data_IF_885460793221
#
_entry.id   IF_885460793221
#
_cell.length_a   1.000
_cell.length_b   1.000
_cell.length_c   1.000
_cell.angle_alpha   90.00
_cell.angle_beta   90.00
_cell.angle_gamma   90.00
#
_symmetry.space_group_name_H-M   'P 1'
#
loop_
_entity.id
_entity.type
_entity.pdbx_description
1 polymer ?
#
# COMPACT_ATOMS: atom_id res chain seq x y z
N UNK A 1 2.13 -26.14 -1.72
CA UNK A 1 1.31 -25.44 -0.69
C UNK A 1 1.85 -25.44 0.21
N UNK A 2 2.04 -24.54 1.04
CA UNK A 2 2.43 -24.99 2.63
C UNK A 2 1.48 -25.27 3.54
N UNK A 3 1.76 -26.21 4.58
CA UNK A 3 0.70 -26.99 5.50
C UNK A 3 -0.20 -25.54 6.00
N UNK A 4 0.67 -24.80 6.82
CA UNK A 4 -0.12 -23.56 7.38
C UNK A 4 -1.46 -22.47 6.51
N UNK A 5 -0.68 -22.48 5.33
CA UNK A 5 -1.55 -21.73 3.79
C UNK A 5 -2.95 -23.02 3.56
N UNK A 6 -2.84 -24.04 3.51
CA UNK A 6 -3.81 -25.35 3.68
C UNK A 6 -4.76 -25.12 4.59
N UNK A 7 -4.17 -25.04 5.33
CA UNK A 7 -5.05 -25.32 7.22
C UNK A 7 -5.72 -23.86 7.19
N UNK A 8 -5.44 -22.58 7.26
CA UNK A 8 -5.96 -21.40 7.21
C UNK A 8 -7.28 -21.17 5.94
N UNK A 9 -6.43 -21.79 4.61
CA UNK A 9 -7.89 -22.18 3.49
C UNK A 9 -9.10 -23.17 3.99
N UNK A 10 -8.94 -23.57 4.57
CA UNK A 10 -9.67 -25.03 4.95
C UNK A 10 -10.89 -24.07 6.00
N UNK A 11 -10.19 -23.52 6.55
CA UNK A 11 -10.67 -22.15 8.18
C UNK A 11 -11.73 -21.51 7.33
N UNK A 12 -10.89 -20.69 6.26
CA UNK A 12 -12.04 -19.83 5.94
C UNK A 12 -12.92 -20.43 5.17
N UNK A 13 -12.87 -20.89 4.46
CA UNK A 13 -13.54 -21.11 3.07
C UNK A 13 -14.83 -21.86 3.80
N UNK A 14 -14.59 -22.71 5.03
CA UNK A 14 -15.81 -23.16 6.02
C UNK A 14 -16.64 -22.25 6.26
N UNK A 15 -15.71 -20.71 6.68
CA UNK A 15 -17.07 -20.02 7.16
C UNK A 15 -16.92 -18.58 6.43
N UNK A 16 -16.73 -18.41 5.63
CA UNK A 16 -16.38 -17.40 4.60
C UNK A 16 -16.56 -17.44 3.32
N UNK A 17 -17.46 -16.77 2.51
CA UNK A 17 -17.43 -15.87 0.99
C UNK A 17 -15.96 -15.87 0.83
N UNK A 18 -15.49 -16.69 -0.87
CA UNK A 18 -14.54 -16.50 -0.82
C UNK A 18 -14.90 -15.62 -2.25
N UNK A 19 -13.86 -14.33 -2.22
CA UNK A 19 -14.48 -13.37 -3.17
C UNK A 19 -13.10 -13.66 -4.71
N UNK A 20 -13.63 -13.80 -5.81
CA UNK A 20 -12.73 -13.16 -7.15
C UNK A 20 -12.05 -12.20 -7.28
N UNK A 21 -10.94 -12.35 -8.05
CA UNK A 21 -9.82 -11.20 -7.23
C UNK A 21 -10.62 -10.04 -8.64
N UNK A 22 -10.95 -10.43 -9.45
CA UNK A 22 -11.46 -9.28 -10.71
C UNK A 22 -12.39 -8.32 -9.37
N UNK A 23 -13.37 -8.83 -9.00
CA UNK A 23 -14.74 -8.46 -8.33
C UNK A 23 -14.09 -7.86 -7.02
N UNK A 24 -13.31 -8.33 -6.29
CA UNK A 24 -12.13 -7.75 -4.76
C UNK A 24 -11.87 -6.45 -5.25
N UNK A 25 -11.25 -6.26 -6.57
CA UNK A 25 -10.18 -5.08 -7.12
C UNK A 25 -11.93 -3.76 -7.38
N UNK A 26 -13.14 -4.33 -8.07
CA UNK A 26 -13.66 -3.53 -8.39
C UNK A 26 -14.78 -3.08 -6.81
N UNK A 27 -14.57 -4.17 -5.86
CA UNK A 27 -15.47 -3.33 -4.43
C UNK A 27 -14.52 -2.53 -4.27
N UNK A 28 -13.67 -2.77 -3.98
CA UNK A 28 -12.38 -1.83 -3.37
C UNK A 28 -12.32 -0.26 -3.71
N UNK A 29 -12.44 -0.27 -5.37
CA UNK A 29 -12.27 1.24 -6.13
C UNK A 29 -13.66 1.01 -7.08
N UNK A 30 -14.69 1.14 -6.39
CA UNK A 30 -15.86 1.52 -6.99
C UNK A 30 -15.54 2.84 -8.19
N UNK A 31 -15.00 3.97 -8.04
CA UNK A 31 -14.88 4.97 -8.72
C UNK A 31 -14.06 5.15 -9.81
N UNK A 32 -13.03 4.10 -9.79
CA UNK A 32 -12.01 4.14 -11.33
C UNK A 32 -12.57 4.77 -12.62
N UNK A 33 -11.71 5.69 -12.66
CA UNK A 33 -12.47 6.17 -14.15
C UNK A 33 -12.27 4.91 -15.42
N UNK A 34 -13.17 5.56 -16.20
CA UNK A 34 -13.39 4.89 -17.20
C UNK A 34 -11.86 5.02 -18.72
N UNK A 35 -12.09 4.19 -19.70
CA UNK A 35 -10.84 4.57 -20.46
C UNK A 35 -11.55 5.63 -21.56
N UNK A 36 -10.34 5.92 -22.48
CA UNK A 36 -10.59 6.91 -23.41
C UNK A 36 -10.19 8.39 -23.43
N UNK A 37 -10.62 9.09 -23.06
CA UNK A 37 -10.67 10.62 -22.79
C UNK A 37 -10.21 10.66 -21.20
N UNK A 38 -11.33 10.04 -20.77
CA UNK A 38 -10.83 10.18 -19.27
C UNK A 38 -9.53 9.93 -18.62
N UNK A 39 -8.93 9.02 -19.26
CA UNK A 39 -7.32 8.35 -19.43
C UNK A 39 -6.96 9.41 -19.42
N UNK A 40 -7.08 10.46 -19.83
CA UNK A 40 -5.84 11.73 -19.83
C UNK A 40 -5.90 12.71 -18.92
N UNK A 41 -7.36 12.43 -17.67
CA UNK A 41 -7.70 13.40 -16.90
C UNK A 41 -6.46 13.01 -15.22
N UNK A 42 -5.53 13.47 -15.70
CA UNK A 42 -4.17 13.60 -14.51
C UNK A 42 -5.21 13.80 -12.86
N UNK A 43 -5.61 14.69 -13.08
CA UNK A 43 -6.52 14.76 -12.05
C UNK A 43 -7.57 14.06 -10.98
N UNK A 44 -8.47 13.50 -11.69
CA UNK A 44 -9.06 12.05 -11.20
C UNK A 44 -8.30 10.63 -11.21
N UNK A 45 -8.47 10.79 -9.36
CA UNK A 45 -7.50 9.24 -8.94
C UNK A 45 -7.99 8.43 -9.16
N UNK A 46 -7.32 7.52 -9.65
CA UNK A 46 -7.14 6.06 -10.20
C UNK A 46 -6.27 5.36 -9.29
N UNK A 47 -6.63 3.79 -9.04
CA UNK A 47 -5.55 2.55 -8.50
C UNK A 47 -5.00 2.67 -9.48
N UNK A 48 -3.89 2.53 -8.91
CA UNK A 48 -2.38 2.15 -9.85
C UNK A 48 -1.84 0.90 -9.54
N UNK A 49 -1.68 -0.33 -10.04
CA UNK A 49 -1.00 -1.61 -10.29
C UNK A 49 0.24 -1.59 -10.61
N UNK A 50 1.03 -2.69 -9.88
CA UNK A 50 2.45 -3.18 -10.60
C UNK A 50 2.31 -4.55 -11.02
N UNK A 51 2.75 -4.91 -12.38
CA UNK A 51 2.76 -6.66 -12.83
C UNK A 51 4.24 -6.53 -13.47
N UNK A 52 4.51 -8.03 -13.39
CA UNK A 52 5.51 -8.45 -13.98
C UNK A 52 5.72 -8.71 -15.39
N UNK A 53 6.14 -8.38 -16.48
CA UNK A 53 5.86 -8.59 -17.18
C UNK A 53 7.61 -9.53 -18.06
N UNK A 54 6.99 -10.72 -18.09
CA UNK A 54 8.49 -11.83 -18.34
C UNK A 54 8.90 -11.60 -19.51
N UNK A 55 8.30 -10.63 -20.65
CA UNK A 55 9.16 -10.33 -22.10
C UNK A 55 10.16 -8.86 -21.63
N UNK A 56 10.36 -8.76 -20.52
CA UNK A 56 11.17 -8.03 -20.59
C UNK A 56 12.69 -8.39 -19.32
N UNK A 57 13.95 -7.26 -19.56
CA UNK A 57 14.98 -7.62 -18.63
C UNK A 57 14.85 -7.73 -17.53
N UNK A 58 15.03 -8.48 -16.51
CA UNK A 58 15.52 -8.68 -14.82
C UNK A 58 14.97 -7.24 -14.18
N UNK A 59 16.14 -6.31 -14.33
CA UNK A 59 15.75 -4.99 -13.74
C UNK A 59 15.22 -4.00 -14.35
N UNK A 60 14.27 -4.47 -14.81
CA UNK A 60 13.21 -3.49 -15.54
C UNK A 60 11.38 -4.59 -15.68
N UNK A 61 11.28 -5.21 -15.23
CA UNK A 61 10.39 -6.39 -14.93
C UNK A 61 9.31 -5.72 -14.66
N UNK A 62 8.88 -4.70 -14.36
CA UNK A 62 7.97 -4.41 -13.16
C UNK A 62 6.73 -3.31 -13.55
N UNK A 63 5.81 -3.25 -13.96
CA UNK A 63 5.20 -2.29 -15.18
C UNK A 63 4.21 -2.02 -14.65
N UNK A 64 4.11 -0.28 -14.60
CA UNK A 64 2.65 -0.04 -13.79
C UNK A 64 1.33 0.23 -14.83
N UNK A 65 -0.16 0.22 -14.49
CA UNK A 65 -0.96 0.60 -14.95
C UNK A 65 -1.89 1.03 -14.15
N UNK A 66 -2.91 2.33 -14.88
CA UNK A 66 -3.98 2.66 -14.38
C UNK A 66 -4.96 1.87 -14.43
N UNK A 67 -5.52 0.97 -13.28
CA UNK A 67 -7.20 0.67 -13.22
C UNK A 67 -7.96 1.21 -13.60
N UNK A 68 -8.56 0.91 -14.54
CA UNK A 68 -10.05 1.28 -15.27
C UNK A 68 -11.10 0.70 -15.88
N UNK A 69 -11.77 0.82 -15.01
CA UNK A 69 -13.58 0.22 -14.62
C UNK A 69 -13.84 -0.44 -15.83
N UNK A 70 -13.62 0.26 -17.20
CA UNK A 70 -14.41 -0.60 -18.60
C UNK A 70 -13.70 -1.46 -19.13
N UNK A 71 -12.16 -1.88 -18.89
CA UNK A 71 -11.61 -2.64 -19.22
C UNK A 71 -10.53 -3.55 -17.99
N UNK A 72 -10.86 -3.42 -17.17
CA UNK A 72 -10.55 -3.94 -15.98
C UNK A 72 -10.70 -5.60 -16.17
N UNK A 73 -11.42 -5.68 -16.53
CA UNK A 73 -11.68 -7.07 -16.13
C UNK A 73 -11.10 -7.97 -17.66
N UNK A 74 -10.21 -7.67 -18.35
CA UNK A 74 -9.56 -7.99 -19.63
C UNK A 74 -7.54 -7.59 -19.13
N UNK A 75 -7.75 -6.94 -18.07
CA UNK A 75 -6.82 -6.21 -17.86
C UNK A 75 -5.97 -7.07 -16.68
N UNK A 76 -6.87 -7.48 -16.09
CA UNK A 76 -7.26 -8.31 -14.63
C UNK A 76 -6.94 -9.89 -15.42
N UNK A 77 -7.35 -10.03 -16.08
CA UNK A 77 -6.53 -12.09 -16.73
C UNK A 77 -5.34 -11.65 -17.14
N UNK A 78 -5.32 -10.57 -18.21
CA UNK A 78 -4.10 -10.71 -18.49
C UNK A 78 -3.01 -10.45 -17.70
N UNK A 79 -2.98 -9.67 -17.21
CA UNK A 79 -1.98 -8.95 -16.27
C UNK A 79 -1.29 -9.32 -14.53
N UNK A 80 -2.94 -9.75 -14.24
CA UNK A 80 -2.94 -10.14 -12.69
C UNK A 80 -3.27 -11.34 -12.68
N UNK A 81 -3.78 -12.45 -12.86
CA UNK A 81 -4.77 -13.52 -13.10
C UNK A 81 -3.55 -14.30 -13.24
N UNK A 82 -2.80 -15.38 -12.06
CA UNK A 82 -1.67 -16.70 -12.36
C UNK A 82 -0.40 -15.45 -12.79
N UNK A 83 -0.13 -14.12 -12.36
CA UNK A 83 1.07 -13.73 -12.46
C UNK A 83 1.99 -13.73 -11.53
N UNK A 84 3.23 -13.59 -11.72
CA UNK A 84 4.12 -14.14 -10.07
C UNK A 84 4.59 -13.22 -9.19
N UNK A 85 4.20 -11.66 -10.08
CA UNK A 85 4.06 -10.47 -9.09
C UNK A 85 2.97 -9.46 -9.97
N UNK A 86 2.36 -8.95 -8.93
CA UNK A 86 1.28 -8.40 -9.36
C UNK A 86 1.45 -7.36 -7.77
N UNK A 87 0.88 -6.10 -7.54
CA UNK A 87 1.30 -5.69 -6.22
C UNK A 87 0.12 -4.05 -6.49
N UNK A 88 -1.07 -4.32 -5.71
CA UNK A 88 -1.79 -2.77 -5.53
C UNK A 88 -1.59 -2.31 -4.13
N UNK A 89 -1.77 -1.16 -4.08
CA UNK A 89 -2.54 -0.68 -2.38
C UNK A 89 -3.74 -0.22 -2.33
N UNK A 90 -4.09 0.38 -1.40
CA UNK A 90 -5.75 0.62 -1.33
C UNK A 90 -5.51 2.08 -1.56
N UNK A 91 -4.86 3.04 -2.50
CA UNK A 91 -5.13 4.29 -2.86
C UNK A 91 -5.24 4.44 -4.08
N UNK A 92 -5.78 5.53 -4.38
CA UNK A 92 -6.11 5.66 -5.55
C UNK A 92 -5.58 7.11 -5.86
N UNK A 93 -4.28 7.20 -6.65
CA UNK A 93 -3.31 8.32 -7.27
C UNK A 93 -3.84 9.35 -8.09
N UNK A 94 -3.20 10.08 -8.55
CA UNK A 94 -3.00 11.77 -9.76
C UNK A 94 -2.03 10.53 -10.26
N UNK A 95 -2.29 10.19 -11.48
CA UNK A 95 -1.39 9.62 -12.88
C UNK A 95 -1.28 8.68 -12.48
N UNK A 96 -0.08 7.93 -13.08
CA UNK A 96 0.47 6.32 -13.12
C UNK A 96 1.31 6.45 -11.99
N UNK A 97 1.87 7.36 -10.98
CA UNK A 97 3.10 6.85 -10.21
C UNK A 97 2.65 6.62 -8.88
N UNK A 98 2.52 5.50 -8.20
CA UNK A 98 1.96 5.25 -6.76
C UNK A 98 2.75 5.84 -5.95
N UNK A 99 3.35 6.96 -5.57
CA UNK A 99 3.83 7.59 -4.55
C UNK A 99 3.12 8.58 -3.93
N UNK A 100 3.46 8.66 -2.54
CA UNK A 100 2.30 9.00 -1.50
C UNK A 100 2.34 10.48 -1.75
N UNK A 101 2.91 11.12 -2.06
CA UNK A 101 3.14 12.59 -3.10
C UNK A 101 1.71 13.18 -3.79
N UNK A 102 1.63 11.63 -4.80
CA UNK A 102 0.35 11.54 -5.63
C UNK A 102 -1.00 11.10 -5.06
N UNK A 103 -0.66 10.22 -3.85
CA UNK A 103 -1.92 9.42 -3.34
C UNK A 103 -3.36 10.63 -2.89
N UNK A 104 -4.12 10.86 -3.66
CA UNK A 104 -4.97 11.51 -3.57
C UNK A 104 -6.62 11.02 -2.57
N UNK A 105 -6.81 9.61 -2.82
CA UNK A 105 -7.57 9.11 -2.17
C UNK A 105 -7.50 7.82 -1.18
N UNK A 106 -7.62 7.29 -0.57
CA UNK A 106 -7.63 5.81 0.53
C UNK A 106 -9.23 5.33 0.42
N UNK A 107 -9.24 4.25 -0.17
CA UNK A 107 -10.37 3.43 -0.26
C UNK A 107 -10.24 2.17 0.65
N UNK A 108 -8.66 1.80 1.26
CA UNK A 108 -8.98 0.95 2.32
C UNK A 108 -7.71 0.80 2.89
N UNK A 109 -7.75 0.63 4.07
CA UNK A 109 -6.49 0.42 4.96
C UNK A 109 -5.97 -0.85 5.35
N UNK A 110 -4.50 -1.13 4.31
CA UNK A 110 -4.06 -2.71 4.81
C UNK A 110 -3.42 -3.15 5.20
N UNK A 111 -3.19 -3.87 6.37
CA UNK A 111 -2.13 -4.50 7.05
C UNK A 111 -1.75 -6.00 6.27
N UNK A 112 -0.40 -6.40 6.54
CA UNK A 112 0.32 -7.50 6.32
C UNK A 112 0.47 -8.39 7.68
N UNK A 113 0.33 -9.13 8.02
CA UNK A 113 0.84 -9.98 9.31
C UNK A 113 1.66 -11.06 8.92
N UNK A 114 2.09 -11.42 8.68
CA UNK A 114 2.99 -12.48 8.20
C UNK A 114 3.75 -13.22 9.56
N UNK A 115 3.47 -14.60 8.95
CA UNK A 115 3.89 -16.17 9.61
C UNK A 115 2.29 -16.21 10.80
N UNK A 116 1.67 -16.35 10.28
CA UNK A 116 0.09 -16.45 10.51
C UNK A 116 -0.34 -18.30 10.33
N UNK A 117 -0.76 -19.22 10.90
CA UNK A 117 -0.78 -20.52 11.02
C UNK A 117 -2.51 -20.38 11.42
N UNK A 118 -3.05 -21.39 11.43
CA UNK A 118 -4.39 -21.74 12.16
C UNK A 118 -4.52 -21.06 13.10
N UNK A 119 -3.58 -21.64 14.50
CA UNK A 119 -3.91 -21.06 15.74
C UNK A 119 -3.56 -19.64 15.79
N UNK A 120 -3.07 -18.81 15.32
CA UNK A 120 -2.73 -17.11 15.17
C UNK A 120 -4.39 -16.81 14.37
N UNK A 121 -4.63 -17.54 13.18
CA UNK A 121 -5.59 -17.27 12.83
C UNK A 121 -7.10 -17.09 13.70
N UNK A 122 -7.24 -18.09 14.52
CA UNK A 122 -8.43 -18.80 15.63
C UNK A 122 -7.96 -17.39 16.60
N UNK A 123 -6.55 -17.10 17.06
CA UNK A 123 -6.90 -16.17 17.66
C UNK A 123 -7.27 -14.83 17.34
N UNK A 124 -6.96 -14.73 15.90
CA UNK A 124 -7.48 -13.37 15.51
C UNK A 124 -9.18 -13.19 15.78
N UNK A 125 -9.88 -14.38 15.25
CA UNK A 125 -11.10 -14.21 15.21
C UNK A 125 -11.70 -14.14 16.03
N UNK A 126 -10.83 -14.93 17.67
CA UNK A 126 -11.04 -14.49 18.96
C UNK A 126 -11.62 -13.11 19.45
N UNK A 127 -10.12 -12.58 19.06
CA UNK A 127 -10.08 -10.79 19.19
C UNK A 127 -11.37 -9.97 18.16
N UNK A 128 -11.31 -10.57 17.37
CA UNK A 128 -12.65 -9.40 16.11
C UNK A 128 -13.12 -8.86 16.96
N UNK A 129 -13.76 -7.57 16.30
CA UNK A 129 -15.14 -7.34 16.95
C UNK A 129 -14.97 -6.90 18.76
N UNK A 130 -16.47 -6.73 19.19
CA UNK A 130 -16.47 -6.10 20.40
C UNK A 130 -16.21 -4.94 20.97
N UNK A 131 -16.08 -4.71 22.55
CA UNK A 131 -15.73 -3.41 22.50
C UNK A 131 -14.11 -2.74 22.63
N UNK A 132 -14.24 -1.95 21.75
CA UNK A 132 -13.04 -1.13 21.42
C UNK A 132 -11.70 -0.99 23.06
N UNK A 133 -12.40 -0.48 23.90
CA UNK A 133 -11.74 0.06 24.97
C UNK A 133 -10.90 -0.83 24.96
N UNK A 134 -10.87 -2.57 25.19
CA UNK A 134 -10.68 -3.39 25.68
C UNK A 134 -9.36 -3.96 24.84
N UNK A 135 -8.51 -3.78 25.35
CA UNK A 135 -7.11 -3.65 24.94
C UNK A 135 -6.60 -5.01 24.15
N UNK A 136 -7.29 -5.88 24.01
CA UNK A 136 -6.89 -7.10 23.39
C UNK A 136 -8.04 -7.39 21.82
N UNK A 137 -9.31 -6.62 21.90
CA UNK A 137 -9.82 -6.47 20.61
C UNK A 137 -9.21 -5.35 19.31
N UNK A 138 -9.48 -6.21 18.46
CA UNK A 138 -9.45 -5.68 16.65
C UNK A 138 -10.48 -5.21 15.96
N UNK A 139 -10.25 -4.57 15.47
CA UNK A 139 -11.69 -4.08 14.20
C UNK A 139 -11.39 -5.67 13.67
N UNK A 140 -12.50 -5.94 13.16
CA UNK A 140 -13.21 -6.73 12.15
C UNK A 140 -12.75 -6.24 10.76
N UNK A 141 -11.92 -7.02 9.93
CA UNK A 141 -11.61 -6.33 8.72
C UNK A 141 -13.08 -6.73 7.23
N UNK A 142 -12.71 -5.69 6.61
CA UNK A 142 -13.61 -6.13 5.38
C UNK A 142 -13.33 -7.71 4.91
N UNK A 143 -11.87 -7.47 4.47
CA UNK A 143 -11.26 -9.02 3.87
C UNK A 143 -10.29 -9.53 4.46
N UNK A 144 -9.92 -10.62 4.87
CA UNK A 144 -8.99 -11.68 4.84
C UNK A 144 -8.39 -11.91 3.56
N UNK A 145 -6.88 -11.65 3.02
CA UNK A 145 -6.06 -12.08 2.36
C UNK A 145 -5.02 -13.16 2.47
N UNK A 146 -5.47 -14.56 2.40
CA UNK A 146 -4.18 -15.58 2.12
C UNK A 146 -3.01 -14.94 1.25
N UNK A 147 -1.98 -14.60 2.00
CA UNK A 147 -0.69 -14.00 1.44
C UNK A 147 0.06 -15.46 1.13
N UNK A 148 -0.02 -16.23 1.67
CA UNK A 148 1.05 -17.67 1.05
C UNK A 148 1.80 -18.25 2.88
N UNK A 149 2.57 -17.38 3.28
CA UNK A 149 2.85 -17.26 5.25
C UNK A 149 1.95 -16.38 5.62
N UNK A 150 1.19 -16.01 5.38
CA UNK A 150 1.00 -14.86 6.25
C UNK A 150 -1.04 -14.27 5.80
N UNK A 151 -1.23 -13.10 6.15
CA UNK A 151 -2.79 -12.49 5.80
C UNK A 151 -2.59 -11.04 5.71
N UNK A 152 -2.72 -10.94 4.50
CA UNK A 152 -3.52 -8.77 4.16
C UNK A 152 -4.74 -8.83 4.98
N UNK A 153 -5.05 -8.11 5.56
CA UNK A 153 -6.18 -7.28 6.65
C UNK A 153 -6.72 -6.01 5.97
N UNK A 154 -7.37 -6.31 5.25
CA UNK A 154 -8.45 -5.05 4.45
C UNK A 154 -9.60 -4.61 5.28
N UNK A 155 -8.97 -3.30 5.25
CA UNK A 155 -10.77 -2.73 6.31
C UNK A 155 -10.76 -1.46 4.90
N UNK A 156 -11.94 -1.76 4.33
CA UNK A 156 -12.61 -1.42 3.42
C UNK A 156 -13.22 0.18 3.89
N UNK A 157 -13.15 1.19 3.34
CA UNK A 157 -14.14 2.41 3.70
C UNK A 157 -15.03 2.34 2.83
N UNK A 158 -16.25 3.05 3.54
CA UNK A 158 -17.77 3.38 3.25
C UNK A 158 -17.52 4.10 2.52
N UNK A 159 -17.05 5.57 2.48
CA UNK A 159 -16.52 6.46 1.89
C UNK A 159 -14.94 6.55 1.77
N UNK A 160 -14.36 6.60 0.66
CA UNK A 160 -12.50 6.65 0.58
C UNK A 160 -12.46 8.23 0.96
N UNK A 161 -11.43 8.20 1.77
CA UNK A 161 -10.88 9.32 2.69
C UNK A 161 -10.30 10.01 1.60
N UNK A 162 -10.20 11.48 1.61
CA UNK A 162 -9.28 12.32 0.79
C UNK A 162 -7.98 12.66 1.54
N UNK A 163 -6.70 12.44 0.65
CA UNK A 163 -5.75 12.50 1.22
C UNK A 163 -4.71 13.72 1.54
N UNK A 164 -5.21 14.84 2.02
CA UNK A 164 -4.12 15.95 2.25
C UNK A 164 -3.26 15.71 3.57
N UNK A 165 -1.82 16.56 3.17
CA UNK A 165 -0.86 16.13 3.62
C UNK A 165 -1.21 16.23 5.04
N UNK A 166 -2.24 16.62 6.25
CA UNK A 166 -1.92 16.27 7.41
C UNK A 166 -2.96 15.10 7.63
N UNK A 167 -3.63 15.00 6.63
CA UNK A 167 -4.64 13.62 6.92
C UNK A 167 -3.74 12.23 6.78
N UNK A 168 -2.37 12.46 5.56
CA UNK A 168 -1.36 11.47 5.58
C UNK A 168 -0.86 10.89 6.63
N UNK A 169 -0.54 12.38 7.25
CA UNK A 169 0.73 11.93 8.68
C UNK A 169 -0.61 11.45 9.43
N UNK A 170 -1.63 11.91 9.85
CA UNK A 170 -2.84 11.39 11.02
C UNK A 170 -2.83 9.84 10.53
N UNK A 171 -2.85 9.23 9.15
CA UNK A 171 -3.33 7.90 8.81
C UNK A 171 -1.96 7.21 9.15
N UNK A 172 -1.27 7.40 8.56
CA UNK A 172 0.29 6.95 9.31
C UNK A 172 0.89 6.34 10.78
N UNK A 173 -0.08 7.73 12.22
CA UNK A 173 0.15 7.51 12.83
C UNK A 173 -0.46 6.27 13.72
N UNK A 174 -2.24 6.05 12.97
CA UNK A 174 -3.33 5.46 13.00
C UNK A 174 -3.18 4.22 12.72
N UNK A 175 -2.20 4.05 11.49
CA UNK A 175 -2.04 2.78 10.72
C UNK A 175 -0.35 1.60 11.96
N UNK A 176 0.17 2.28 12.83
CA UNK A 176 1.56 2.28 13.49
C UNK A 176 0.60 1.77 14.67
N UNK A 177 -0.44 2.53 15.16
CA UNK A 177 -1.18 1.94 16.89
C UNK A 177 -2.03 0.89 16.41
N UNK A 178 -2.62 0.52 15.18
CA UNK A 178 -3.25 -0.27 14.78
C UNK A 178 -2.44 -1.42 14.47
N UNK A 179 -1.30 -1.44 13.70
CA UNK A 179 -0.01 -2.42 13.14
C UNK A 179 0.26 -2.87 14.65
N UNK A 180 0.33 -2.44 16.04
CA UNK A 180 1.35 -2.63 17.07
C UNK A 180 -0.17 -3.63 17.81
N UNK A 181 -0.98 -2.72 17.62
CA UNK A 181 -2.31 -3.34 18.28
C UNK A 181 -2.76 -5.10 18.31
N UNK A 182 -2.24 -5.35 16.61
CA UNK A 182 -2.75 -6.64 15.69
C UNK A 182 -1.69 -7.65 15.88
N UNK A 183 -0.43 -6.89 16.09
CA UNK A 183 0.33 -7.76 16.41
C UNK A 183 1.24 -8.41 17.34
N UNK A 184 0.90 -9.70 18.04
CA UNK A 184 1.32 -10.05 19.18
C UNK A 184 2.37 -11.52 18.69
N UNK A 185 3.25 -11.46 18.87
CA UNK A 185 4.49 -12.67 19.19
C UNK A 185 3.85 -13.99 19.73
N UNK A 186 3.35 -15.30 18.52
CA UNK A 186 2.64 -16.26 19.63
C UNK A 186 1.14 -16.10 19.70
N UNK A 187 0.81 -15.13 19.46
CA UNK A 187 -0.74 -14.65 19.42
C UNK A 187 -1.39 -14.63 18.01
N UNK A 188 -1.04 -13.56 17.28
CA UNK A 188 -1.26 -13.43 16.52
C UNK A 188 -0.32 -13.50 15.06
N UNK A 189 0.92 -13.46 15.61
CA UNK A 189 1.99 -13.93 14.44
C UNK A 189 3.07 -14.78 14.90
N UNK A 190 3.66 -15.59 14.27
CA UNK A 190 5.24 -16.43 14.51
C UNK A 190 6.08 -15.21 14.56
N UNK A 191 5.94 -13.89 13.49
CA UNK A 191 7.05 -13.46 13.79
C UNK A 191 6.81 -12.40 14.89
N UNK A 192 8.74 -12.58 15.58
CA UNK A 192 8.80 -11.88 16.97
C UNK A 192 8.86 -10.13 16.62
N UNK A 193 9.44 -9.90 15.55
CA UNK A 193 9.32 -8.08 14.82
C UNK A 193 7.96 -7.68 14.35
N UNK A 194 7.52 -6.84 14.85
CA UNK A 194 6.72 -5.89 14.06
C UNK A 194 7.46 -5.43 12.82
N UNK A 195 6.31 -5.52 11.63
CA UNK A 195 6.49 -4.89 10.20
C UNK A 195 5.82 -3.52 10.11
N UNK A 196 6.19 -2.36 10.46
CA UNK A 196 5.51 -1.42 10.24
C UNK A 196 5.88 -0.94 8.73
N UNK A 197 4.55 -0.85 8.41
CA UNK A 197 4.37 -0.58 6.32
C UNK A 197 3.87 1.15 6.44
N UNK A 198 4.10 1.80 5.24
CA UNK A 198 3.67 3.06 4.93
C UNK A 198 2.20 2.37 4.66
N UNK A 199 1.56 3.99 4.08
CA UNK A 199 -0.15 3.48 4.06
C UNK A 199 0.06 3.38 2.40
N UNK A 200 0.89 4.36 1.78
CA UNK A 200 1.00 3.47 0.21
C UNK A 200 1.72 2.27 -0.10
N UNK A 201 2.24 1.34 0.83
CA UNK A 201 2.68 -0.04 0.69
C UNK A 201 1.54 -0.62 -0.08
N UNK A 202 2.27 -1.24 -1.27
CA UNK A 202 1.58 -2.13 -1.98
C UNK A 202 1.73 -3.34 -1.65
N UNK A 203 0.42 -4.39 -1.91
CA UNK A 203 0.47 -5.80 -1.89
C UNK A 203 0.39 -6.08 -2.58
N UNK A 204 0.86 -7.95 -2.91
CA UNK A 204 0.45 -8.99 -3.93
C UNK A 204 -0.78 -8.33 -4.13
N UNK A 205 -1.59 -8.63 -5.14
CA UNK A 205 -2.94 -8.65 -5.79
C UNK A 205 -3.41 -10.27 -5.67
N UNK A 206 -4.40 -10.40 -5.14
CA UNK A 206 -5.69 -11.65 -5.62
C UNK A 206 -5.78 -11.77 -6.60
N UNK A 207 -5.79 -13.43 -6.77
CA UNK A 207 -5.71 -14.16 -8.05
C UNK A 207 -4.13 -14.25 -8.77
N UNK A 208 -3.39 -13.46 -7.98
CA UNK A 208 -1.94 -13.67 -8.81
C UNK A 208 -1.09 -14.48 -7.83
N UNK A 209 0.17 -15.18 -8.40
CA UNK A 209 0.59 -16.29 -7.46
C UNK A 209 2.09 -15.79 -6.60
N UNK A 210 2.41 -16.19 -5.44
CA UNK A 210 3.16 -15.79 -4.47
C UNK A 210 4.39 -16.78 -4.90
N UNK A 211 5.38 -15.99 -5.55
CA UNK A 211 6.36 -17.02 -6.61
C UNK A 211 7.01 -17.54 -5.34
N UNK A 212 7.31 -17.32 -4.43
CA UNK A 212 8.08 -17.79 -2.98
C UNK A 212 7.89 -18.96 -2.42
N UNK A 213 6.56 -19.26 -2.46
CA UNK A 213 5.28 -20.34 -1.77
C UNK A 213 5.03 -21.33 -3.03
N UNK A 214 4.52 -20.56 -4.39
CA UNK A 214 3.32 -21.22 -5.73
C UNK A 214 2.16 -21.34 -5.23
N UNK A 215 1.46 -20.75 -4.14
CA UNK A 215 0.33 -20.31 -3.51
C UNK A 215 -0.46 -18.87 -4.68
N UNK A 216 -1.67 -19.05 -4.77
CA UNK A 216 -2.39 -17.98 -5.33
C UNK A 216 -2.97 -17.45 -4.12
N UNK A 217 -3.23 -15.98 -4.37
CA UNK A 217 -3.71 -14.97 -3.23
C UNK A 217 -5.26 -15.27 -3.38
N UNK A 218 -5.79 -15.11 -2.50
CA UNK A 218 -7.08 -15.83 -2.29
C UNK A 218 -7.96 -14.58 -1.27
N UNK A 219 -8.97 -13.88 -1.55
CA UNK A 219 -9.77 -13.22 -0.86
C UNK A 219 -10.75 -13.71 0.27
N UNK A 220 -10.97 -13.50 1.13
CA UNK A 220 -12.15 -13.98 1.57
C UNK A 220 -13.30 -12.90 2.74
N UNK A 221 -14.58 -12.81 2.38
CA UNK A 221 -15.14 -11.16 2.79
C UNK A 221 -15.33 -11.86 4.04
N UNK A 222 -15.01 -11.18 5.29
CA UNK A 222 -14.88 -11.49 6.72
C UNK A 222 -15.55 -10.88 7.29
N UNK A 223 -16.09 -9.08 7.09
CA UNK A 223 -16.78 -8.33 7.66
C UNK A 223 -17.20 -6.78 6.28
N UNK A 224 -17.78 -6.03 6.97
CA UNK A 224 -18.40 -5.49 6.48
C UNK A 224 -17.38 -3.90 6.31
N UNK A 225 -18.10 -3.08 4.68
CA UNK A 225 -16.87 -1.38 5.03
C UNK A 225 -16.98 -1.16 6.33
N UNK A 226 -15.89 -0.35 6.39
CA UNK A 226 -15.52 0.27 7.92
C UNK A 226 -16.07 1.87 7.74
N UNK A 227 -16.11 2.20 8.69
CA UNK A 227 -15.79 4.16 8.85
C UNK A 227 -14.43 4.37 9.44
N UNK A 228 -14.51 5.53 9.35
CA UNK A 228 -13.45 6.42 10.04
C UNK A 228 -13.08 6.13 11.17
N UNK A 229 -14.18 6.41 11.83
CA UNK A 229 -14.62 6.72 13.57
C UNK A 229 -14.43 5.27 13.80
N UNK A 230 -15.28 4.27 13.39
CA UNK A 230 -14.82 2.90 13.82
C UNK A 230 -13.65 2.46 14.14
N UNK A 231 -12.34 2.56 13.16
CA UNK A 231 -11.14 2.52 13.10
C UNK A 231 -10.74 2.89 14.35
N UNK A 232 -10.94 4.38 14.46
CA UNK A 232 -10.61 5.05 15.70
C UNK A 232 -11.01 5.06 16.87
N UNK A 233 -12.03 4.51 17.09
CA UNK A 233 -12.43 3.63 18.61
C UNK A 233 -11.20 2.76 19.06
N UNK A 234 -10.82 2.06 18.12
CA UNK A 234 -9.28 0.81 18.30
C UNK A 234 -8.03 1.84 18.38
N UNK A 235 -8.11 2.86 18.41
CA UNK A 235 -7.02 3.54 18.37
C UNK A 235 -6.66 4.29 19.48
N UNK A 236 -5.29 4.59 20.02
CA UNK A 236 -5.27 5.48 20.70
C UNK A 236 -5.54 6.95 20.49
N UNK A 237 -6.17 7.93 21.59
CA UNK A 237 -7.03 8.98 21.27
C UNK A 237 -5.64 10.01 20.28
N UNK A 238 -4.51 10.13 20.85
CA UNK A 238 -3.43 10.77 20.47
C UNK A 238 -3.16 10.32 19.07
N UNK A 239 -3.72 9.24 18.55
CA UNK A 239 -3.28 8.52 17.04
C UNK A 239 -4.15 8.47 16.40
N UNK A 240 -5.67 9.08 16.76
CA UNK A 240 -6.76 9.21 15.99
C UNK A 240 -6.57 10.13 14.70
N UNK A 241 -7.73 10.06 13.64
CA UNK A 241 -7.56 10.87 12.53
C UNK A 241 -8.81 11.55 12.60
N UNK A 242 -8.20 13.07 12.70
CA UNK A 242 -9.32 13.89 12.62
C UNK A 242 -9.46 14.58 11.10
N UNK A 243 -10.05 13.96 10.09
CA UNK A 243 -10.57 14.79 9.01
C UNK A 243 -10.35 16.45 8.83
N UNK A 244 -11.24 16.52 10.07
CA UNK A 244 -11.70 18.23 9.86
C UNK A 244 -10.86 19.19 10.58
N UNK A 245 -9.76 18.53 11.04
CA UNK A 245 -8.37 18.84 11.63
C UNK A 245 -7.67 20.20 10.24
N UNK A 246 -7.72 21.29 10.47
CA UNK A 246 -7.20 22.33 9.64
C UNK A 246 -5.88 22.08 9.36
N UNK A 247 -5.37 22.04 7.82
CA UNK A 247 -4.02 21.66 7.45
C UNK A 247 -3.18 23.41 8.01
N UNK A 248 -2.33 22.95 8.95
CA UNK A 248 -1.51 25.04 8.46
C UNK A 248 -0.21 24.16 8.48
N UNK A 249 -0.01 24.61 7.60
CA UNK A 249 1.84 24.82 6.62
C UNK A 249 2.57 25.00 7.93
N UNK A 250 3.68 24.66 8.35
CA UNK A 250 4.54 25.07 9.19
C UNK A 250 4.90 26.56 8.55
N UNK A 251 4.68 27.73 9.36
CA UNK A 251 5.49 28.76 8.75
C UNK A 251 6.70 29.12 9.46
N UNK A 252 7.52 27.97 10.05
CA UNK A 252 9.01 27.28 10.83
C UNK A 252 9.94 28.00 9.47
N UNK A 253 10.83 28.80 9.47
CA UNK A 253 12.10 28.94 8.70
C UNK A 253 13.03 28.29 8.65
N UNK A 254 13.54 27.84 7.82
CA UNK A 254 14.69 26.95 7.66
C UNK A 254 15.89 26.99 9.26
N UNK A 255 16.21 28.19 9.64
CA UNK A 255 16.79 28.69 10.58
C UNK A 255 15.78 27.84 11.48
N UNK A 256 14.95 28.46 12.05
CA UNK A 256 13.88 27.92 12.65
C UNK A 256 13.79 26.72 13.21
N UNK A 257 13.78 26.05 11.81
CA UNK A 257 14.04 24.56 12.07
C UNK A 257 15.25 23.83 12.03
N UNK A 258 16.37 24.45 11.99
CA UNK A 258 17.75 23.87 12.56
C UNK A 258 17.81 24.38 14.24
N UNK A 259 17.36 25.19 14.54
CA UNK A 259 17.33 25.56 16.07
C UNK A 259 16.41 24.62 16.76
N UNK A 260 15.56 24.36 16.42
CA UNK A 260 14.27 24.01 17.19
C UNK A 260 14.66 21.87 16.96
N UNK A 261 14.95 21.59 15.63
CA UNK A 261 15.13 20.28 15.47
C UNK A 261 16.66 19.82 15.13
N UNK A 262 17.24 20.21 15.91
CA UNK A 262 19.08 20.45 14.91
C UNK A 262 19.25 18.98 14.75
N UNK A 263 19.27 17.97 14.98
CA UNK A 263 18.95 16.40 14.74
C UNK A 263 18.55 15.99 13.49
N UNK A 264 17.38 16.20 13.31
CA UNK A 264 16.46 16.14 12.02
C UNK A 264 17.02 16.79 11.06
N UNK A 265 17.32 18.26 11.34
CA UNK A 265 17.79 19.07 10.56
C UNK A 265 19.18 18.20 9.77
N UNK A 266 19.71 18.05 10.53
CA UNK A 266 21.42 17.63 10.21
C UNK A 266 21.07 16.11 9.57
N UNK A 267 20.38 15.00 10.17
CA UNK A 267 20.28 14.12 9.08
C UNK A 267 19.65 14.12 7.67
N UNK A 268 17.90 14.93 7.79
CA UNK A 268 17.72 14.91 6.63
C UNK A 268 17.41 16.41 5.86
N UNK A 269 18.63 17.04 5.81
CA UNK A 269 18.96 18.88 5.31
C UNK A 269 20.25 18.85 4.65
N UNK A 270 21.45 18.26 5.92
CA UNK A 270 22.47 18.50 5.64
C UNK A 270 23.00 17.07 4.95
N UNK A 271 22.42 16.09 5.67
CA UNK A 271 23.31 14.54 5.03
C UNK A 271 22.49 14.45 4.08
N UNK A 272 20.95 14.42 3.96
CA UNK A 272 20.45 14.03 3.00
C UNK A 272 20.51 15.12 1.50
N UNK A 273 20.97 16.67 1.56
CA UNK A 273 21.82 17.20 0.42
C UNK A 273 22.98 16.51 -0.07
N UNK A 274 23.84 16.18 0.94
CA UNK A 274 25.27 15.20 0.89
C UNK A 274 24.89 14.06 -0.07
N UNK A 275 24.12 13.34 0.02
CA UNK A 275 23.62 12.01 -0.86
C UNK A 275 23.30 12.47 -2.05
N UNK A 276 22.81 13.48 -2.43
CA UNK A 276 22.65 13.89 -3.62
C UNK A 276 23.76 14.12 -4.20
N UNK A 277 24.12 13.56 -4.99
CA UNK A 277 25.08 13.57 -6.18
C UNK A 277 25.19 14.66 -7.15
N UNK A 278 26.00 15.61 -6.73
CA UNK A 278 26.19 17.02 -7.19
C UNK A 278 26.52 16.10 -9.02
N UNK A 279 25.68 16.81 -9.75
CA UNK A 279 25.38 16.30 -11.22
C UNK A 279 27.25 17.20 -11.63
N UNK A 280 28.45 16.60 -11.91
CA UNK A 280 29.73 16.53 -12.09
C UNK A 280 29.64 16.27 -13.39
N UNK A 281 29.53 17.28 -13.78
CA UNK A 281 29.43 17.99 -15.53
C UNK A 281 30.98 18.02 -16.38
N UNK A 282 31.87 18.85 -15.20
CA UNK A 282 33.09 19.08 -15.23
C UNK A 282 34.09 17.56 -15.67
N UNK A 283 34.96 17.87 -16.78
CA UNK A 283 35.83 16.60 -16.89
C UNK A 283 34.80 15.20 -17.92
N UNK A 284 33.63 15.32 -18.08
CA UNK A 284 32.90 14.46 -19.43
C UNK A 284 33.33 14.86 -20.48
N UNK A 285 34.27 14.27 -21.39
CA UNK A 285 34.37 14.37 -22.88
C UNK A 285 33.57 13.93 -23.61
N UNK A 286 32.61 14.47 -24.62
CA UNK A 286 31.51 13.37 -24.94
C UNK A 286 32.00 13.63 -26.60
N UNK A 287 33.04 13.49 -26.67
CA UNK A 287 33.79 14.11 -28.18
C UNK A 287 33.71 15.41 -29.22
N UNK A 288 33.58 14.97 -30.07
CA UNK A 288 33.28 16.28 -30.69
C UNK A 288 31.77 16.10 -31.66
N UNK A 289 31.21 15.39 -30.95
CA UNK A 289 29.50 15.03 -31.20
C UNK A 289 28.61 16.45 -30.34
N UNK A 290 28.25 17.14 -31.01
CA UNK A 290 27.93 18.12 -29.93
C UNK A 290 26.75 17.94 -29.41
N UNK A 291 26.11 16.78 -30.02
CA UNK A 291 24.69 16.10 -29.07
C UNK A 291 25.17 15.07 -28.07
N UNK A 292 26.17 14.79 -27.79
CA UNK A 292 26.86 14.17 -27.04
C UNK A 292 26.32 13.89 -25.81
N UNK A 293 26.29 15.13 -25.41
CA UNK A 293 25.65 16.01 -24.26
C UNK A 293 24.39 15.58 -24.16
N UNK A 294 23.53 16.12 -24.70
CA UNK A 294 22.68 16.07 -24.92
C UNK A 294 21.59 14.39 -25.06
N UNK A 295 22.59 13.38 -25.50
CA UNK A 295 21.73 12.09 -25.49
C UNK A 295 22.28 11.29 -24.38
N UNK A 296 23.41 12.17 -23.55
CA UNK A 296 23.65 11.48 -22.14
C UNK A 296 22.65 11.90 -20.88
N UNK A 297 22.48 13.42 -21.02
CA UNK A 297 21.64 14.05 -20.30
C UNK A 297 19.85 13.43 -20.55
N UNK A 298 19.72 13.15 -21.55
CA UNK A 298 18.35 12.45 -21.92
C UNK A 298 18.37 10.97 -21.32
N UNK A 299 19.13 10.50 -21.35
CA UNK A 299 19.70 9.01 -20.72
C UNK A 299 19.53 8.98 -19.17
N UNK A 300 20.31 10.05 -18.57
CA UNK A 300 20.36 10.32 -17.38
C UNK A 300 18.63 10.82 -16.19
N UNK A 301 18.34 11.44 -17.45
CA UNK A 301 16.52 11.74 -17.11
C UNK A 301 15.78 10.71 -17.09
N UNK A 302 15.69 9.74 -18.40
CA UNK A 302 15.02 8.46 -18.16
C UNK A 302 15.71 7.05 -17.28
N UNK A 303 16.69 7.69 -16.69
CA UNK A 303 17.10 6.76 -15.66
C UNK A 303 16.09 7.10 -14.66
N UNK A 304 15.66 8.23 -14.57
CA UNK A 304 15.39 8.75 -12.97
C UNK A 304 13.59 8.80 -12.88
N UNK A 305 12.98 8.02 -13.98
CA UNK A 305 11.52 7.40 -14.52
C UNK A 305 11.69 5.72 -13.46
#
# INVERSE_FOLDING_TARGET
MTENYRGCYEYLSAQFEQVGGCEFYRELFPDNEKTGEDNRDFFKPNAVYLYSDENRPKNRKLRRRIMLDDVWEQDYMEFVEQNPLTLCSGLAYRGMANKLKNAQRMNALIFDLDGVGVGELRNLFLRFGGDPQRVRRLPMPTFLVLSGNGLHLYYVFEEPIDLYPNIKIQLKSLKYDLTFRIWEYKGTSQMKAIQYQSINQSFRMVGSINGKYGTELVAFRTGERVTLDYLNAYAKPENRVDINKPFHPSKMTREQAKEAYPEWYQRVVVEGNKRKKKWDIAGKVHGDDPYALYHWWLRQIGSIE
#
